data_IF_838425503852
#
_entry.id   IF_838425503852
#
_cell.length_a   1.000
_cell.length_b   1.000
_cell.length_c   1.000
_cell.angle_alpha   90.00
_cell.angle_beta   90.00
_cell.angle_gamma   90.00
#
_symmetry.space_group_name_H-M   'P 1'
#
loop_
_entity.id
_entity.type
_entity.pdbx_description
1 polymer ?
#
# COMPACT_ATOMS: atom_id res chain seq x y z
N UNK A 1 -6.43 -40.03 -15.56
CA UNK A 1 -6.33 -38.85 -14.68
C UNK A 1 -5.44 -38.58 -13.18
N UNK A 2 -4.87 -37.65 -12.84
CA UNK A 2 -4.25 -38.01 -11.63
C UNK A 2 -4.73 -37.43 -10.55
N UNK A 3 -4.62 -38.76 -9.55
CA UNK A 3 -5.37 -38.69 -8.58
C UNK A 3 -5.49 -37.29 -7.26
N UNK A 4 -4.35 -36.88 -7.78
CA UNK A 4 -4.19 -35.09 -6.95
C UNK A 4 -5.09 -34.34 -7.70
N UNK A 5 -5.25 -34.48 -8.67
CA UNK A 5 -6.17 -33.41 -9.79
C UNK A 5 -7.58 -33.81 -9.08
N UNK A 6 -7.92 -34.99 -8.81
CA UNK A 6 -9.36 -34.86 -8.34
C UNK A 6 -9.37 -35.28 -7.31
N UNK A 7 -8.91 -35.12 -6.35
CA UNK A 7 -8.76 -34.69 -4.74
C UNK A 7 -8.73 -33.08 -4.65
N UNK A 8 -8.16 -32.41 -5.49
CA UNK A 8 -8.16 -30.81 -5.55
C UNK A 8 -9.23 -30.20 -5.50
N UNK A 9 -10.22 -30.83 -7.41
CA UNK A 9 -11.02 -30.54 -7.84
C UNK A 9 -12.24 -30.97 -7.41
N UNK A 10 -12.46 -31.76 -6.17
CA UNK A 10 -13.89 -32.22 -5.27
C UNK A 10 -13.31 -30.89 -3.94
N UNK A 11 -12.60 -30.32 -3.83
CA UNK A 11 -12.43 -29.90 -2.80
C UNK A 11 -12.63 -28.11 -3.49
N UNK A 12 -12.79 -27.68 -4.18
CA UNK A 12 -12.85 -26.72 -4.78
C UNK A 12 -13.45 -25.67 -3.75
N UNK A 13 -13.64 -24.57 -3.76
CA UNK A 13 -14.43 -23.58 -3.14
C UNK A 13 -15.66 -23.51 -4.33
N UNK A 14 -16.66 -23.23 -3.75
CA UNK A 14 -17.73 -22.56 -4.21
C UNK A 14 -17.94 -21.14 -5.15
N UNK A 15 -17.22 -20.47 -4.56
CA UNK A 15 -16.74 -18.94 -5.05
C UNK A 15 -15.11 -18.88 -5.41
N UNK A 16 -15.20 -18.79 -6.46
CA UNK A 16 -14.28 -18.57 -7.66
C UNK A 16 -12.90 -17.22 -6.78
N UNK A 17 -11.79 -17.21 -6.60
CA UNK A 17 -10.94 -16.78 -5.89
C UNK A 17 -10.75 -15.73 -7.51
N UNK A 18 -10.58 -14.63 -6.69
CA UNK A 18 -10.11 -12.77 -7.42
C UNK A 18 -8.74 -12.85 -7.57
N UNK A 19 -8.45 -14.17 -7.27
CA UNK A 19 -6.48 -14.05 -7.83
C UNK A 19 -6.12 -13.92 -8.86
N UNK A 20 -6.36 -14.03 -9.92
CA UNK A 20 -5.70 -14.20 -11.39
C UNK A 20 -6.52 -12.59 -11.79
N UNK A 21 -7.64 -11.91 -11.42
CA UNK A 21 -7.93 -10.73 -11.60
C UNK A 21 -7.05 -9.68 -11.12
N UNK A 22 -6.81 -9.97 -9.61
CA UNK A 22 -5.92 -9.28 -8.60
C UNK A 22 -4.78 -9.36 -9.62
N UNK A 23 -3.86 -10.14 -10.04
CA UNK A 23 -2.43 -10.39 -10.32
C UNK A 23 -2.57 -9.52 -11.66
N UNK A 24 -3.86 -9.96 -12.56
CA UNK A 24 -3.42 -8.88 -13.78
C UNK A 24 -3.67 -7.38 -13.73
N UNK A 25 -4.51 -7.03 -12.45
CA UNK A 25 -4.07 -5.72 -12.11
C UNK A 25 -3.11 -5.07 -11.59
N UNK A 26 -2.87 -5.77 -11.16
CA UNK A 26 -1.04 -5.44 -10.35
C UNK A 26 -0.08 -5.17 -11.33
N UNK A 27 -0.22 -6.20 -12.69
CA UNK A 27 1.00 -5.86 -13.78
C UNK A 27 0.25 -4.38 -14.54
N UNK A 28 -1.12 -4.38 -14.86
CA UNK A 28 -1.35 -3.27 -15.77
C UNK A 28 -1.63 -1.59 -14.76
N UNK A 29 -1.35 -2.08 -13.40
CA UNK A 29 -1.16 -0.80 -12.68
C UNK A 29 0.50 -0.53 -12.18
N UNK A 30 1.37 -1.71 -12.50
CA UNK A 30 2.90 -1.42 -11.89
C UNK A 30 3.01 -0.22 -10.76
N UNK A 31 2.80 0.49 -12.31
CA UNK A 31 4.12 1.79 -12.02
C UNK A 31 4.11 3.36 -11.24
N UNK A 32 2.25 3.22 -11.32
CA UNK A 32 1.56 3.95 -9.78
C UNK A 32 1.68 3.27 -9.00
N UNK A 33 1.39 1.69 -8.85
CA UNK A 33 1.61 0.61 -7.31
C UNK A 33 2.87 1.18 -7.06
N UNK A 34 3.82 1.14 -7.99
CA UNK A 34 5.17 1.11 -7.36
C UNK A 34 5.72 2.69 -6.94
N UNK A 35 5.02 3.13 -7.00
CA UNK A 35 4.69 4.86 -6.62
C UNK A 35 3.97 4.80 -5.33
N UNK A 36 3.01 4.32 -4.74
CA UNK A 36 2.60 3.94 -3.81
C UNK A 36 3.09 3.26 -2.93
N UNK A 37 3.56 2.22 -3.15
CA UNK A 37 4.32 1.53 -2.06
C UNK A 37 5.67 1.97 -1.52
N UNK A 38 6.40 2.69 -2.46
CA UNK A 38 7.28 3.41 -2.44
C UNK A 38 7.25 4.65 -0.59
N UNK A 39 6.00 4.97 -1.68
CA UNK A 39 5.12 6.43 -0.39
C UNK A 39 4.85 5.92 1.35
N UNK A 40 4.36 4.64 1.02
CA UNK A 40 3.71 4.08 2.45
C UNK A 40 4.98 3.13 2.79
N UNK A 41 6.01 3.14 2.35
CA UNK A 41 7.38 2.37 2.86
C UNK A 41 8.17 3.30 3.53
N UNK A 42 8.08 4.05 3.17
CA UNK A 42 8.27 5.79 3.84
C UNK A 42 8.07 6.14 4.89
N UNK A 43 6.94 6.26 4.50
CA UNK A 43 5.69 6.89 5.86
C UNK A 43 6.27 5.77 6.80
N UNK A 44 5.96 4.58 6.63
CA UNK A 44 5.96 3.26 7.97
C UNK A 44 7.26 3.67 8.39
N UNK A 45 8.38 3.29 7.48
CA UNK A 45 9.81 3.37 8.46
C UNK A 45 9.71 4.90 8.99
N UNK A 46 9.16 5.77 8.41
CA UNK A 46 9.87 7.40 9.34
C UNK A 46 8.59 7.34 11.08
N UNK A 47 7.41 6.11 11.33
CA UNK A 47 6.77 6.46 11.96
C UNK A 47 7.51 5.89 12.86
N UNK A 48 7.87 4.33 12.66
CA UNK A 48 8.81 3.52 13.56
C UNK A 48 9.71 4.40 13.86
N UNK A 49 10.92 5.19 13.23
CA UNK A 49 12.07 6.01 13.96
C UNK A 49 11.40 6.97 14.90
N UNK A 50 10.44 7.54 14.34
CA UNK A 50 10.03 8.49 15.72
C UNK A 50 9.02 7.84 16.69
N UNK A 51 8.71 6.86 16.94
CA UNK A 51 7.84 6.25 17.73
C UNK A 51 6.21 6.58 17.22
N UNK A 52 5.76 6.91 15.70
CA UNK A 52 4.20 7.30 15.49
C UNK A 52 3.59 6.31 15.54
N UNK A 53 2.35 6.25 16.12
CA UNK A 53 1.24 5.16 15.69
C UNK A 53 0.58 6.29 14.91
N UNK A 54 -0.44 5.11 14.01
CA UNK A 54 -1.38 5.09 13.02
C UNK A 54 -2.47 6.39 13.17
N UNK A 55 -2.55 6.34 14.50
CA UNK A 55 -3.81 7.09 14.96
C UNK A 55 -3.08 8.08 15.61
N UNK A 56 -1.90 8.72 15.99
CA UNK A 56 -0.91 10.00 16.06
C UNK A 56 -0.83 10.55 14.88
N UNK A 57 -0.42 9.46 13.89
CA UNK A 57 -0.63 10.40 12.14
C UNK A 57 -1.75 10.64 11.76
N UNK A 58 -2.56 9.90 12.06
CA UNK A 58 -4.26 10.28 11.42
C UNK A 58 -4.48 11.82 12.28
N UNK A 59 -4.43 12.29 13.63
CA UNK A 59 -4.62 12.91 14.35
C UNK A 59 -4.00 14.26 13.26
N UNK A 60 -2.64 14.13 13.28
CA UNK A 60 -1.84 15.14 12.69
C UNK A 60 -1.79 15.93 11.49
N UNK A 61 -2.84 14.62 10.77
CA UNK A 61 -3.23 14.84 9.13
C UNK A 61 -4.54 15.42 9.16
N UNK A 62 -5.03 14.96 10.25
CA UNK A 62 -6.95 16.20 10.35
C UNK A 62 -7.06 14.88 9.57
N UNK A 63 -7.14 13.37 9.65
CA UNK A 63 -8.07 12.07 8.86
C UNK A 63 -8.59 11.09 10.17
N UNK A 64 -9.21 10.28 9.52
CA UNK A 64 -9.48 8.98 10.52
C UNK A 64 -8.40 8.23 10.27
N UNK A 65 -8.01 7.31 11.51
CA UNK A 65 -7.00 6.47 11.48
C UNK A 65 -7.68 5.08 10.40
N UNK A 66 -8.82 5.01 10.33
CA UNK A 66 -8.86 3.89 9.15
C UNK A 66 -8.98 4.41 7.53
N UNK A 67 -8.61 5.85 7.50
CA UNK A 67 -7.72 6.53 6.22
C UNK A 67 -6.15 5.86 6.38
N UNK A 68 -5.66 6.59 7.20
CA UNK A 68 -4.12 6.28 7.56
C UNK A 68 -3.92 4.67 7.19
N UNK A 69 -4.72 3.68 7.64
CA UNK A 69 -4.74 2.10 7.45
C UNK A 69 -4.71 1.72 6.20
N UNK A 70 -5.87 2.34 5.29
CA UNK A 70 -5.87 1.88 3.89
C UNK A 70 -4.59 3.04 3.22
N UNK A 71 -4.25 3.56 3.42
CA UNK A 71 -3.04 4.62 2.92
C UNK A 71 -2.01 3.75 3.01
N UNK A 72 -1.75 2.92 4.53
CA UNK A 72 -0.09 2.46 4.58
C UNK A 72 -0.57 0.67 4.09
N UNK A 73 -1.45 0.51 2.84
CA UNK A 73 -1.52 -0.84 2.16
C UNK A 73 -1.13 -0.80 0.79
N UNK A 74 -0.51 0.47 0.59
CA UNK A 74 0.62 0.63 -0.52
C UNK A 74 -0.11 0.44 -2.07
N UNK A 75 -1.38 0.43 -2.28
CA UNK A 75 -2.61 -0.02 -3.11
C UNK A 75 -3.41 1.21 -3.10
N UNK A 76 -3.89 2.41 -2.76
CA UNK A 76 -4.59 3.53 -2.72
C UNK A 76 -3.88 4.51 -3.43
N UNK A 77 -4.94 4.81 -4.61
CA UNK A 77 -4.16 6.08 -5.56
C UNK A 77 -4.39 7.45 -4.40
N UNK A 78 -3.15 8.14 -3.60
CA UNK A 78 -3.01 9.28 -2.83
C UNK A 78 -3.07 10.65 -3.94
N UNK A 79 -3.53 11.61 -3.29
CA UNK A 79 -3.49 13.10 -3.79
C UNK A 79 -2.11 13.45 -3.43
N UNK A 80 -1.37 14.21 -4.59
CA UNK A 80 -0.57 14.82 -3.90
C UNK A 80 -1.08 15.97 -2.67
N UNK A 81 -2.27 16.12 -2.44
CA UNK A 81 -2.33 17.34 -1.31
C UNK A 81 -2.67 15.96 0.25
N UNK A 82 -2.37 14.66 0.24
CA UNK A 82 -2.16 13.78 1.16
C UNK A 82 -0.70 13.46 1.14
N UNK A 83 0.11 13.11 0.07
CA UNK A 83 1.78 12.89 0.53
C UNK A 83 1.72 14.52 0.83
N UNK A 84 1.74 15.56 0.74
CA UNK A 84 2.04 16.80 1.07
C UNK A 84 2.09 17.02 3.03
N UNK A 85 1.06 16.38 3.26
CA UNK A 85 0.68 16.25 4.71
C UNK A 85 1.55 15.27 5.40
N UNK A 86 1.48 14.29 4.98
CA UNK A 86 2.38 13.08 5.39
C UNK A 86 3.41 13.87 5.40
N UNK A 87 4.24 14.12 4.70
CA UNK A 87 5.53 15.39 4.75
C UNK A 87 5.72 15.99 5.48
N UNK A 88 4.48 17.01 5.38
CA UNK A 88 4.85 17.87 7.06
C UNK A 88 4.19 17.07 8.76
N UNK A 89 3.34 16.16 8.44
CA UNK A 89 3.20 16.02 10.01
C UNK A 89 4.35 14.83 10.23
N UNK A 90 5.23 13.86 9.25
CA UNK A 90 6.50 13.51 10.09
C UNK A 90 8.07 14.13 9.62
N UNK A 91 7.68 15.17 9.11
CA UNK A 91 9.25 16.65 8.51
C UNK A 91 9.69 15.39 7.78
N UNK A 92 9.13 14.70 6.39
CA UNK A 92 10.22 13.89 5.53
C UNK A 92 9.82 14.76 4.44
N UNK A 93 10.65 14.28 3.13
CA UNK A 93 10.72 14.77 2.33
C UNK A 93 10.84 13.30 1.31
N UNK A 94 9.40 13.00 0.74
CA UNK A 94 8.87 11.67 0.54
C UNK A 94 8.94 12.55 -1.21
N UNK A 95 8.97 13.36 -2.11
CA UNK A 95 9.35 13.38 -3.66
C UNK A 95 10.42 13.29 -4.04
N UNK A 96 11.20 14.32 -3.03
CA UNK A 96 12.77 14.27 -3.37
C UNK A 96 13.55 13.11 -3.22
N UNK A 97 13.02 12.23 -2.28
CA UNK A 97 13.46 10.69 -1.57
C UNK A 97 13.46 9.87 -2.88
N UNK A 98 12.39 9.67 -3.81
CA UNK A 98 12.00 8.86 -5.06
C UNK A 98 12.78 9.38 -5.93
N UNK A 99 13.33 10.78 -6.11
CA UNK A 99 14.05 11.49 -7.01
C UNK A 99 15.43 10.74 -7.13
N UNK A 100 16.00 10.66 -6.16
CA UNK A 100 17.12 9.96 -5.67
C UNK A 100 17.59 8.89 -5.85
N UNK A 101 16.26 7.85 -5.87
CA UNK A 101 16.79 6.73 -6.07
C UNK A 101 16.30 5.99 -7.33
N UNK A 102 16.29 6.93 -7.98
CA UNK A 102 15.77 6.92 -9.51
C UNK A 102 17.27 6.72 -10.62
N UNK A 103 18.12 6.85 -9.87
CA UNK A 103 19.48 7.20 -10.51
C UNK A 103 20.12 5.70 -10.56
#
# INVERSE_FOLDING_TARGET
>A
MNKTVEYLSSHQSDTPSHWKENAQWRRDNADWLGYAQFITLLVMKSMDEQGVTQKQLAERIGCTQQYVSNLLKGNSNMTLETIARLEKALDIDIVRTKLTYSK
#
